data_IF_543253360109
#
_entry.id   IF_543253360109
#
_cell.length_a   1.000
_cell.length_b   1.000
_cell.length_c   1.000
_cell.angle_alpha   90.00
_cell.angle_beta   90.00
_cell.angle_gamma   90.00
#
_symmetry.space_group_name_H-M   'P 1'
#
loop_
_entity.id
_entity.type
_entity.pdbx_description
1 polymer ?
#
# COMPACT_ATOMS: atom_id res chain seq x y z
N UNK A 1 -23.92 7.17 -12.49
CA UNK A 1 -22.61 6.52 -11.59
C UNK A 1 -22.73 5.10 -10.69
N UNK A 2 -22.81 4.02 -11.22
CA UNK A 2 -23.04 3.16 -9.93
C UNK A 2 -21.85 3.04 -9.07
N UNK A 3 -22.16 3.31 -7.55
CA UNK A 3 -21.21 3.45 -6.89
C UNK A 3 -20.62 1.93 -6.45
N UNK A 4 -19.52 1.83 -6.62
CA UNK A 4 -18.48 0.79 -6.56
C UNK A 4 -18.66 1.17 -4.96
N UNK A 5 -18.75 -0.23 -4.58
CA UNK A 5 -18.83 -0.38 -2.86
C UNK A 5 -16.50 -0.51 -2.85
N UNK A 6 -16.45 0.48 -1.83
CA UNK A 6 -15.31 0.72 -1.43
C UNK A 6 -14.36 -0.31 -0.93
N UNK A 7 -13.36 -0.85 -1.25
CA UNK A 7 -12.09 -2.36 -0.59
C UNK A 7 -11.96 -1.46 -0.01
N UNK A 8 -11.94 -2.86 1.34
CA UNK A 8 -10.74 -2.84 2.16
C UNK A 8 -9.42 -3.84 2.31
N UNK A 9 -7.80 -3.33 2.16
CA UNK A 9 -7.22 -4.76 2.11
C UNK A 9 -5.84 -3.96 3.23
N UNK A 10 -5.13 -4.58 3.21
CA UNK A 10 -3.91 -4.79 4.28
C UNK A 10 -3.11 -5.03 3.45
N UNK A 11 -1.60 -4.60 4.44
CA UNK A 11 -0.12 -4.49 4.29
C UNK A 11 0.56 -4.92 4.74
N UNK A 12 1.01 -6.62 4.65
CA UNK A 12 1.83 -6.87 5.84
C UNK A 12 3.54 -6.85 5.39
N UNK A 13 4.29 -7.20 6.36
CA UNK A 13 5.71 -7.10 5.73
C UNK A 13 6.48 -8.70 6.35
N UNK A 14 7.10 -9.12 5.69
CA UNK A 14 7.59 -10.68 6.05
C UNK A 14 8.84 -10.14 7.27
N UNK A 15 8.19 -11.08 8.37
CA UNK A 15 9.09 -11.11 9.55
C UNK A 15 10.68 -11.01 9.13
N UNK A 16 11.67 -10.64 10.22
CA UNK A 16 12.60 -10.89 10.11
C UNK A 16 13.38 -11.67 10.37
N UNK A 17 13.61 -13.01 9.56
CA UNK A 17 14.20 -14.23 9.73
C UNK A 17 14.94 -14.70 11.24
N UNK A 18 15.34 -13.66 11.93
CA UNK A 18 15.84 -14.00 13.47
C UNK A 18 14.63 -14.11 14.92
N UNK A 19 13.27 -13.36 14.26
CA UNK A 19 12.58 -13.44 14.89
C UNK A 19 11.25 -14.64 14.90
N UNK A 20 11.86 -15.30 13.69
CA UNK A 20 10.66 -16.51 13.16
C UNK A 20 9.47 -16.25 12.75
N UNK A 21 8.90 -17.04 11.96
CA UNK A 21 7.48 -16.55 11.62
C UNK A 21 6.11 -16.55 12.72
N UNK A 22 6.10 -16.89 13.37
CA UNK A 22 4.79 -17.37 14.47
C UNK A 22 4.25 -16.01 14.15
N UNK A 23 4.71 -14.98 15.06
CA UNK A 23 4.02 -13.24 15.38
C UNK A 23 3.15 -13.00 14.02
N UNK A 24 4.05 -13.17 12.80
CA UNK A 24 3.35 -13.06 11.14
C UNK A 24 1.84 -14.03 11.52
N UNK A 25 2.51 -15.22 11.05
CA UNK A 25 1.26 -16.05 11.06
C UNK A 25 0.13 -15.82 11.89
N UNK A 26 0.13 -15.96 12.90
CA UNK A 26 -0.91 -15.66 13.86
C UNK A 26 -1.74 -14.16 13.64
N UNK A 27 -1.04 -13.13 13.12
CA UNK A 27 -1.12 -11.67 12.69
C UNK A 27 -2.36 -12.05 11.62
N UNK A 28 -1.86 -12.71 10.64
CA UNK A 28 -2.75 -13.16 9.67
C UNK A 28 -3.65 -13.99 9.37
N UNK A 29 -3.40 -14.88 10.43
CA UNK A 29 -5.40 -15.97 10.79
C UNK A 29 -6.06 -14.52 11.47
N UNK A 30 -5.55 -13.69 12.42
CA UNK A 30 -6.83 -12.56 13.47
C UNK A 30 -6.86 -11.86 12.16
N UNK A 31 -6.42 -11.33 10.79
CA UNK A 31 -6.72 -10.54 10.12
C UNK A 31 -7.81 -11.31 8.50
N UNK A 32 -7.36 -12.62 8.71
CA UNK A 32 -8.72 -13.35 7.91
C UNK A 32 -9.94 -13.17 8.42
N UNK A 33 -10.09 -13.28 9.57
CA UNK A 33 -11.65 -13.14 10.08
C UNK A 33 -12.50 -11.78 10.20
N UNK A 34 -10.96 -10.45 9.30
CA UNK A 34 -11.59 -9.59 9.17
C UNK A 34 -12.57 -9.31 7.33
N UNK A 35 -11.82 -10.35 6.67
CA UNK A 35 -12.16 -10.44 5.69
C UNK A 35 -11.86 -9.23 4.54
N UNK A 36 -10.80 -9.14 4.27
CA UNK A 36 -10.39 -7.91 3.55
C UNK A 36 -10.14 -8.35 1.97
N UNK A 37 -10.24 -7.88 1.43
CA UNK A 37 -10.28 -7.89 -0.27
C UNK A 37 -8.82 -8.47 -0.36
N UNK A 38 -8.12 -7.77 -0.55
CA UNK A 38 -6.77 -8.43 -0.76
C UNK A 38 -5.61 -8.12 0.56
N UNK A 39 -4.45 -9.09 0.71
CA UNK A 39 -3.77 -8.60 1.58
C UNK A 39 -1.99 -7.98 0.36
N UNK A 40 -1.59 -7.17 0.66
CA UNK A 40 0.05 -6.95 -0.07
C UNK A 40 0.66 -7.31 1.10
N UNK A 41 2.06 -8.01 0.05
CA UNK A 41 3.33 -8.27 0.82
C UNK A 41 4.27 -7.71 0.52
N UNK A 42 5.30 -6.94 1.50
CA UNK A 42 6.37 -6.00 0.51
C UNK A 42 7.25 -6.47 0.85
N UNK A 43 8.10 -6.67 -0.05
CA UNK A 43 9.59 -6.86 0.15
C UNK A 43 10.48 -6.71 1.47
N UNK A 44 11.27 -7.76 1.76
CA UNK A 44 11.80 -7.82 3.45
C UNK A 44 12.54 -6.44 2.94
N UNK A 45 13.50 -6.15 4.41
CA UNK A 45 14.42 -5.05 4.47
C UNK A 45 15.78 -5.74 3.58
N UNK A 46 15.87 -7.16 3.63
CA UNK A 46 16.71 -8.06 2.68
C UNK A 46 16.35 -7.95 0.70
N UNK A 47 16.07 -6.67 0.25
CA UNK A 47 15.22 -6.09 -0.99
C UNK A 47 15.59 -7.40 -1.82
N UNK A 48 16.94 -8.06 -1.85
CA UNK A 48 17.09 -9.15 -3.00
C UNK A 48 16.38 -10.17 -2.74
N UNK A 49 16.12 -11.04 -1.62
CA UNK A 49 15.47 -12.14 -1.37
C UNK A 49 14.04 -12.53 -1.67
N UNK A 50 14.00 -11.76 -2.56
CA UNK A 50 11.64 -11.74 -2.49
C UNK A 50 11.63 -13.41 -2.65
N UNK A 51 12.42 -14.23 -2.95
CA UNK A 51 12.00 -15.89 -3.37
C UNK A 51 12.08 -16.41 -2.10
N UNK A 52 12.89 -16.10 -0.59
CA UNK A 52 12.89 -16.95 0.68
C UNK A 52 11.94 -16.29 1.77
N UNK A 53 11.42 -14.71 1.53
CA UNK A 53 10.85 -13.64 2.27
C UNK A 53 9.27 -13.81 1.53
N UNK A 54 9.19 -13.35 0.65
CA UNK A 54 7.81 -12.41 -0.27
C UNK A 54 6.86 -13.77 -0.39
N UNK A 55 7.45 -14.51 -1.59
CA UNK A 55 7.23 -15.51 -1.85
C UNK A 55 6.56 -16.62 -1.02
N UNK A 56 7.08 -17.12 -0.05
CA UNK A 56 6.31 -17.84 0.71
C UNK A 56 4.81 -17.72 1.81
N UNK A 57 5.11 -16.28 2.24
CA UNK A 57 4.34 -15.30 2.65
C UNK A 57 2.81 -14.98 2.01
N UNK A 58 3.03 -14.88 0.59
CA UNK A 58 2.31 -14.50 -0.57
C UNK A 58 1.12 -15.63 -0.61
N UNK A 59 2.43 -16.99 -0.69
CA UNK A 59 1.64 -18.46 -1.01
C UNK A 59 1.03 -18.66 -0.07
N UNK A 60 1.23 -18.90 1.50
CA UNK A 60 0.72 -18.71 2.70
C UNK A 60 -0.58 -17.90 2.61
N UNK A 61 -0.52 -17.05 2.63
CA UNK A 61 -1.79 -15.99 2.60
C UNK A 61 -2.61 -16.14 1.32
N UNK A 62 -2.03 -16.71 0.59
CA UNK A 62 -3.63 -17.08 -1.45
C UNK A 62 -3.68 -17.96 -1.31
N UNK A 63 -3.35 -19.24 -0.85
CA UNK A 63 -3.38 -20.97 -0.79
C UNK A 63 -4.13 -21.41 0.59
N UNK A 64 -3.31 -21.01 1.73
CA UNK A 64 -3.59 -21.65 3.00
C UNK A 64 -4.98 -20.55 4.04
N UNK A 65 -4.67 -19.36 3.24
CA UNK A 65 -5.96 -18.13 3.92
C UNK A 65 -6.93 -18.10 2.76
N UNK A 66 -6.43 -18.24 1.65
CA UNK A 66 -7.92 -18.09 0.66
C UNK A 66 -8.13 -16.59 0.43
N UNK A 67 -6.92 -15.61 0.57
CA UNK A 67 -7.37 -14.12 0.63
C UNK A 67 -6.65 -13.99 -0.75
N UNK A 68 -6.72 -12.91 -1.65
CA UNK A 68 -6.28 -12.38 -2.32
C UNK A 68 -4.98 -11.93 -2.16
N UNK A 69 -3.99 -12.24 -2.93
CA UNK A 69 -2.73 -11.35 -2.61
C UNK A 69 -1.90 -10.56 -3.35
N UNK A 70 -1.23 -9.63 -3.44
CA UNK A 70 -0.37 -9.17 -4.49
C UNK A 70 1.38 -8.86 -3.62
N UNK A 71 2.31 -9.64 -4.24
CA UNK A 71 3.07 -9.51 -3.92
C UNK A 71 3.72 -7.93 -4.79
N UNK A 72 4.90 -7.50 -3.35
CA UNK A 72 5.51 -6.15 -3.77
C UNK A 72 6.82 -6.69 -4.53
N UNK A 73 7.47 -5.85 -5.76
CA UNK A 73 8.37 -6.43 -6.87
C UNK A 73 9.15 -5.20 -6.52
N UNK A 74 9.99 -4.79 -5.80
CA UNK A 74 10.84 -3.77 -6.17
C UNK A 74 12.27 -4.06 -7.18
N UNK A 75 12.60 -3.51 -8.17
CA UNK A 75 13.50 -4.06 -8.60
C UNK A 75 14.47 -3.14 -9.37
N UNK A 76 14.76 -2.04 -8.87
CA UNK A 76 16.26 -1.45 -9.19
C UNK A 76 17.73 -1.50 -8.83
N UNK A 77 17.25 -2.80 -7.72
CA UNK A 77 18.71 -4.44 -7.71
C UNK A 77 18.70 -5.43 -8.18
N UNK A 78 17.73 -5.80 -9.54
CA UNK A 78 17.14 -6.90 -9.93
C UNK A 78 17.94 -6.88 -10.82
N UNK A 79 18.14 -7.88 -11.87
CA UNK A 79 18.35 -8.18 -13.45
C UNK A 79 17.16 -8.49 -13.86
N UNK A 80 16.68 -9.07 -15.01
CA UNK A 80 15.96 -9.01 -15.83
C UNK A 80 15.43 -10.53 -15.33
N UNK A 81 16.42 -11.55 -15.75
CA UNK A 81 16.69 -13.01 -15.37
C UNK A 81 16.05 -13.05 -14.11
N UNK A 82 16.62 -12.07 -13.56
CA UNK A 82 15.95 -12.20 -11.71
C UNK A 82 14.25 -11.76 -11.21
N UNK A 83 14.04 -10.72 -12.72
CA UNK A 83 12.93 -10.30 -12.28
C UNK A 83 11.75 -11.65 -12.98
N UNK A 84 12.60 -11.93 -13.57
CA UNK A 84 11.61 -13.14 -14.62
C UNK A 84 11.73 -15.03 -13.45
N UNK A 85 12.65 -15.11 -13.10
CA UNK A 85 12.39 -16.11 -12.12
C UNK A 85 11.54 -16.11 -10.94
N UNK A 86 11.52 -14.65 -10.50
CA UNK A 86 10.38 -14.20 -9.32
C UNK A 86 9.34 -14.20 -10.19
N UNK A 87 8.66 -13.85 -11.17
CA UNK A 87 7.31 -14.14 -11.59
C UNK A 87 7.36 -15.62 -12.03
N UNK A 88 7.96 -16.26 -12.45
CA UNK A 88 7.49 -18.08 -12.57
C UNK A 88 7.45 -18.42 -11.16
N UNK A 89 8.28 -18.12 -9.31
CA UNK A 89 8.20 -18.32 -8.37
C UNK A 89 6.79 -18.23 -7.77
N UNK A 90 6.19 -16.72 -8.54
CA UNK A 90 4.97 -16.12 -7.81
C UNK A 90 3.80 -17.04 -8.74
N UNK A 91 4.11 -17.76 -10.00
CA UNK A 91 3.01 -17.39 -10.71
C UNK A 91 2.68 -19.33 -10.43
N UNK A 92 3.98 -19.86 -10.21
CA UNK A 92 3.50 -21.48 -9.60
C UNK A 92 3.15 -21.54 -7.99
N UNK A 93 2.80 -20.39 -7.26
CA UNK A 93 2.05 -20.21 -5.91
C UNK A 93 0.48 -19.83 -6.55
N UNK A 94 0.31 -19.58 -7.63
CA UNK A 94 -0.76 -18.95 -7.97
C UNK A 94 -1.05 -17.21 -7.60
N UNK A 95 0.01 -16.17 -7.57
CA UNK A 95 -0.44 -15.23 -6.99
C UNK A 95 0.34 -14.61 -8.17
N UNK A 96 -1.06 -13.84 -8.83
CA UNK A 96 -0.67 -13.25 -10.24
C UNK A 96 -1.16 -11.57 -10.45
N UNK A 97 -0.79 -11.23 -8.80
CA UNK A 97 -1.14 -9.18 -8.83
C UNK A 97 0.23 -8.78 -8.46
N UNK A 98 0.81 -8.04 -9.21
CA UNK A 98 2.21 -7.34 -8.34
C UNK A 98 1.81 -5.38 -8.77
N UNK A 99 2.47 -5.06 -7.25
CA UNK A 99 2.77 -4.05 -7.08
C UNK A 99 3.96 -3.54 -7.51
N UNK A 100 4.34 -3.48 -8.96
CA UNK A 100 5.72 -2.70 -9.44
C UNK A 100 6.48 -1.83 -8.87
N UNK A 101 7.49 -1.96 -8.47
CA UNK A 101 8.08 -0.55 -7.61
C UNK A 101 9.38 -0.38 -8.60
N UNK A 102 10.28 0.59 -8.52
CA UNK A 102 11.57 0.89 -8.58
C UNK A 102 12.17 0.47 -7.46
N UNK A 103 12.04 0.26 -5.66
CA UNK A 103 12.50 0.03 -4.98
C UNK A 103 13.32 1.40 -4.08
N UNK A 104 13.94 1.74 -3.11
CA UNK A 104 14.54 3.03 -2.75
C UNK A 104 16.05 2.62 -3.35
N UNK A 105 16.78 3.94 -3.56
CA UNK A 105 18.37 3.97 -3.35
C UNK A 105 19.22 3.69 -2.08
N UNK A 106 19.45 2.56 -2.13
CA UNK A 106 20.88 2.36 -0.83
C UNK A 106 21.59 3.17 -0.92
N UNK A 107 22.46 4.05 0.40
CA UNK A 107 23.84 4.49 0.51
C UNK A 107 24.67 3.75 -0.30
N UNK A 108 25.32 4.05 -0.89
CA UNK A 108 26.72 3.14 -1.48
C UNK A 108 26.73 1.80 -2.10
N UNK A 109 25.58 1.73 -2.83
CA UNK A 109 24.97 0.36 -3.45
C UNK A 109 24.46 0.80 -4.90
N UNK A 110 25.14 0.74 -5.62
CA UNK A 110 25.05 1.21 -6.88
C UNK A 110 23.95 0.05 -7.81
N UNK A 111 23.02 0.69 -8.35
CA UNK A 111 21.69 0.48 -8.87
C UNK A 111 21.99 0.01 -10.57
N UNK A 112 21.19 -1.71 -10.79
CA UNK A 112 21.40 -1.70 -11.98
C UNK A 112 20.82 -1.14 -12.78
N UNK A 113 21.51 -1.60 -14.25
CA UNK A 113 20.74 -0.62 -15.27
C UNK A 113 19.65 -1.30 -15.81
N UNK A 114 18.87 -1.99 -15.78
CA UNK A 114 17.62 -2.88 -16.09
C UNK A 114 16.71 -2.44 -16.10
N UNK A 115 16.67 -2.06 -14.51
CA UNK A 115 15.00 -1.07 -14.73
C UNK A 115 15.44 0.25 -13.50
N UNK A 116 15.66 1.19 -14.30
CA UNK A 116 15.76 2.31 -13.72
C UNK A 116 14.44 3.20 -13.28
N UNK A 117 13.43 2.82 -13.85
CA UNK A 117 12.04 3.45 -13.08
C UNK A 117 10.57 1.77 -12.87
N UNK A 118 9.84 2.04 -12.56
CA UNK A 118 8.77 1.47 -12.04
C UNK A 118 8.16 1.38 -13.33
N UNK A 119 8.13 1.93 -14.35
CA UNK A 119 7.23 1.70 -15.66
C UNK A 119 8.61 0.85 -16.79
N UNK A 120 9.48 0.83 -16.49
CA UNK A 120 10.58 -0.42 -17.19
C UNK A 120 10.31 -1.59 -16.66
N UNK A 121 9.93 -1.96 -15.40
CA UNK A 121 9.61 -3.20 -15.22
C UNK A 121 8.42 -3.40 -15.34
N UNK A 122 7.20 -2.32 -15.23
CA UNK A 122 6.13 -3.26 -15.97
C UNK A 122 5.79 -3.24 -17.39
N UNK A 123 6.28 -2.55 -18.03
CA UNK A 123 6.53 -2.69 -19.63
C UNK A 123 7.24 -4.47 -19.57
N UNK A 124 8.12 -4.72 -18.97
CA UNK A 124 9.14 -6.47 -19.01
C UNK A 124 7.37 -7.01 -18.23
N UNK A 125 6.99 -6.75 -16.97
CA UNK A 125 6.15 -8.03 -16.89
C UNK A 125 5.33 -8.27 -17.81
N UNK A 126 4.81 -6.99 -18.80
CA UNK A 126 3.57 -6.83 -19.85
C UNK A 126 4.15 -7.64 -20.88
N UNK A 127 5.10 -7.89 -21.18
CA UNK A 127 6.28 -8.71 -22.27
C UNK A 127 6.19 -10.10 -22.15
N UNK A 128 6.69 -10.13 -20.84
CA UNK A 128 7.29 -11.64 -20.43
C UNK A 128 6.40 -12.61 -19.77
N UNK A 129 5.40 -12.03 -19.13
CA UNK A 129 4.57 -12.60 -18.04
C UNK A 129 3.39 -11.57 -18.17
N UNK A 130 2.73 -11.63 -19.50
CA UNK A 130 1.16 -10.83 -19.43
C UNK A 130 -0.15 -11.01 -18.72
N UNK A 131 -0.03 -12.43 -18.20
CA UNK A 131 -1.47 -12.93 -17.48
C UNK A 131 -1.12 -12.09 -15.62
N UNK A 132 0.44 -11.86 -15.41
CA UNK A 132 0.04 -10.61 -14.08
C UNK A 132 -0.61 -9.64 -14.01
N UNK A 133 -1.12 -9.24 -13.19
CA UNK A 133 -1.98 -7.54 -12.74
C UNK A 133 -1.23 -7.00 -12.19
N UNK A 134 -1.32 -5.88 -12.79
CA UNK A 134 0.27 -4.91 -12.23
C UNK A 134 -0.48 -3.33 -11.09
N UNK A 135 -0.07 -3.25 -10.23
CA UNK A 135 -0.41 -2.31 -9.51
C UNK A 135 0.49 -1.75 -9.62
N UNK A 136 0.39 -0.03 -9.38
CA UNK A 136 1.47 1.47 -9.38
C UNK A 136 1.15 1.30 -8.13
N UNK A 137 2.50 2.29 -7.32
CA UNK A 137 2.47 3.07 -6.27
C UNK A 137 2.01 4.82 -6.96
N UNK A 138 1.69 5.30 -5.68
CA UNK A 138 1.34 6.97 -6.48
C UNK A 138 1.66 7.58 -5.12
N UNK A 139 1.44 9.09 -5.50
CA UNK A 139 2.14 9.86 -4.41
C UNK A 139 1.17 11.12 -4.16
N UNK A 140 0.46 11.52 -3.14
CA UNK A 140 -0.68 12.49 -3.17
C UNK A 140 0.08 13.36 -2.95
N UNK A 141 0.96 13.49 -2.25
CA UNK A 141 2.05 15.00 -2.18
C UNK A 141 3.24 14.97 -2.68
N UNK A 142 3.39 13.98 -3.82
CA UNK A 142 4.37 14.27 -5.21
C UNK A 142 5.58 13.44 -4.64
N UNK A 143 5.88 12.75 -5.71
CA UNK A 143 7.24 11.61 -4.92
C UNK A 143 8.45 12.45 -4.94
N UNK A 144 9.44 12.13 -4.13
CA UNK A 144 10.70 13.02 -3.23
C UNK A 144 11.42 13.70 -4.93
N UNK A 145 11.77 12.15 -5.35
CA UNK A 145 12.47 12.31 -6.02
C UNK A 145 11.61 13.41 -7.89
N UNK A 146 10.55 13.43 -7.86
CA UNK A 146 10.09 14.13 -9.01
C UNK A 146 10.02 15.82 -9.19
N UNK A 147 10.67 16.35 -10.06
CA UNK A 147 10.75 18.30 -9.98
C UNK A 147 9.59 18.87 -9.15
N UNK A 148 8.52 18.53 -9.82
CA UNK A 148 7.55 19.21 -9.25
C UNK A 148 6.17 18.00 -9.52
N UNK A 149 4.89 18.52 -9.00
CA UNK A 149 3.61 17.61 -8.94
C UNK A 149 3.44 17.41 -10.49
N UNK A 150 3.18 18.23 -11.18
CA UNK A 150 3.08 17.69 -12.75
C UNK A 150 3.79 16.79 -13.16
N UNK A 151 5.40 16.89 -13.80
CA UNK A 151 5.83 16.03 -13.52
C UNK A 151 6.22 14.39 -12.89
N UNK A 152 5.48 14.50 -11.77
CA UNK A 152 4.77 13.25 -11.19
C UNK A 152 3.77 12.65 -11.46
N UNK A 153 2.58 13.51 -12.12
CA UNK A 153 1.25 12.82 -12.32
C UNK A 153 1.82 12.36 -14.01
N UNK A 154 2.43 13.01 -14.89
CA UNK A 154 3.00 12.58 -16.10
C UNK A 154 3.80 11.03 -15.71
N UNK A 155 4.31 11.37 -14.98
CA UNK A 155 5.61 9.77 -14.64
C UNK A 155 4.14 8.47 -14.36
N UNK A 156 3.52 9.18 -13.38
CA UNK A 156 2.19 8.58 -13.20
C UNK A 156 0.86 7.76 -14.47
N UNK A 157 0.88 9.08 -14.98
CA UNK A 157 0.14 8.29 -16.39
C UNK A 157 0.95 7.23 -17.04
N UNK A 158 2.55 7.59 -17.51
CA UNK A 158 3.07 6.38 -18.34
C UNK A 158 3.31 4.89 -17.83
N UNK A 159 3.22 5.08 -16.17
CA UNK A 159 2.95 3.98 -15.58
C UNK A 159 2.00 3.25 -15.70
N UNK A 160 0.61 4.08 -16.12
CA UNK A 160 -1.22 3.68 -16.41
C UNK A 160 -0.56 3.08 -17.63
N UNK A 161 -0.37 3.97 -18.54
CA UNK A 161 -0.49 3.96 -19.60
C UNK A 161 0.83 2.62 -20.13
N UNK A 162 1.44 1.99 -19.38
CA UNK A 162 2.14 0.75 -19.32
C UNK A 162 1.95 -0.38 -18.94
N UNK A 163 0.58 -0.36 -18.14
CA UNK A 163 -0.27 -1.44 -18.21
C UNK A 163 -0.34 -1.49 -16.71
N UNK A 164 -0.61 -0.69 -15.91
CA UNK A 164 -0.96 -0.64 -14.36
C UNK A 164 -2.92 -0.43 -14.75
N UNK A 165 -3.16 -1.59 -13.60
CA UNK A 165 -5.05 -1.34 -13.54
C UNK A 165 -5.51 -0.90 -12.67
N UNK A 166 -4.59 -1.06 -11.32
CA UNK A 166 -4.64 0.09 -10.28
C UNK A 166 -3.43 0.72 -9.79
N UNK A 167 -4.06 1.71 -8.59
CA UNK A 167 -2.86 2.18 -7.68
C UNK A 167 -3.13 2.32 -6.52
N UNK A 168 -1.89 2.18 -5.62
CA UNK A 168 -1.97 2.36 -3.96
C UNK A 168 -1.37 3.57 -3.95
N UNK A 169 -1.62 4.53 -3.06
CA UNK A 169 -0.64 5.66 -2.30
C UNK A 169 0.34 5.72 -1.50
N UNK A 170 1.02 6.41 -1.65
CA UNK A 170 1.62 6.15 -0.80
C UNK A 170 1.14 6.93 0.51
N UNK A 171 1.48 6.31 2.12
CA UNK A 171 0.26 7.21 3.21
C UNK A 171 0.11 8.80 3.04
N UNK A 172 -0.72 9.40 3.88
CA UNK A 172 -0.80 10.85 3.69
C UNK A 172 -1.42 11.04 5.11
N UNK A 173 -1.44 11.91 5.50
CA UNK A 173 -2.61 12.21 6.82
C UNK A 173 -3.88 14.02 6.44
N UNK A 174 -3.53 14.09 5.47
CA UNK A 174 -4.46 15.32 4.85
C UNK A 174 -5.21 14.64 3.72
N UNK A 175 -6.20 14.30 3.71
CA UNK A 175 -7.57 13.93 2.37
C UNK A 175 -7.30 14.70 2.06
N UNK A 176 -7.74 16.37 2.04
CA UNK A 176 -7.63 17.46 0.87
C UNK A 176 -6.32 17.38 -0.05
N UNK A 177 -5.03 16.57 -0.03
CA UNK A 177 -3.92 16.57 -0.58
C UNK A 177 -4.23 15.01 -1.25
N UNK A 178 -5.33 14.31 -1.50
CA UNK A 178 -5.62 13.12 -1.84
C UNK A 178 -6.87 13.14 -3.27
N UNK A 179 -7.54 14.28 -2.37
CA UNK A 179 -8.37 14.81 -3.45
C UNK A 179 -7.82 15.47 -4.50
N UNK A 180 -7.33 16.44 -4.07
CA UNK A 180 -6.50 17.31 -4.80
C UNK A 180 -5.42 16.77 -6.12
N UNK A 181 -5.07 15.36 -5.30
CA UNK A 181 -4.27 14.81 -6.10
C UNK A 181 -5.49 13.71 -6.94
N UNK A 182 -6.54 13.41 -7.04
CA UNK A 182 -7.45 13.28 -7.60
C UNK A 182 -7.66 13.46 -8.81
N UNK A 183 -7.78 14.60 -8.54
CA UNK A 183 -8.84 15.67 -9.63
C UNK A 183 -7.40 16.23 -10.65
N UNK A 184 -6.18 15.87 -10.11
CA UNK A 184 -5.27 16.04 -11.12
C UNK A 184 -5.27 14.78 -11.99
N UNK A 185 -4.66 13.46 -11.42
CA UNK A 185 -5.12 12.37 -11.84
C UNK A 185 -6.03 12.28 -13.19
N UNK A 186 -7.36 12.51 -12.71
CA UNK A 186 -8.46 13.19 -13.71
C UNK A 186 -8.38 13.57 -15.13
N UNK A 187 -7.60 15.06 -14.70
CA UNK A 187 -7.33 15.66 -15.70
C UNK A 187 -6.04 15.04 -16.46
N UNK A 188 -5.48 14.37 -16.13
CA UNK A 188 -3.79 13.69 -16.73
C UNK A 188 -5.16 12.06 -17.41
N UNK A 189 -6.13 12.21 -17.23
CA UNK A 189 -6.59 10.80 -17.94
C UNK A 189 -6.34 9.35 -17.14
N UNK A 190 -5.77 9.61 -16.22
CA UNK A 190 -5.78 8.12 -15.07
C UNK A 190 -6.90 7.83 -14.63
N UNK A 191 -7.77 6.81 -15.32
CA UNK A 191 -9.13 6.81 -14.91
C UNK A 191 -9.05 5.25 -13.82
N UNK A 192 -8.08 4.64 -13.92
CA UNK A 192 -7.89 3.31 -12.71
C UNK A 192 -8.19 3.72 -11.76
N UNK A 193 -8.87 2.66 -10.94
CA UNK A 193 -8.90 2.48 -9.49
C UNK A 193 -7.42 3.36 -8.64
N UNK A 194 -7.89 4.22 -7.23
CA UNK A 194 -6.77 4.78 -6.51
C UNK A 194 -7.06 4.50 -5.28
N UNK A 195 -6.47 2.84 -4.56
CA UNK A 195 -6.78 3.15 -2.96
C UNK A 195 -5.91 4.05 -1.78
N UNK A 196 -6.78 4.76 -1.13
CA UNK A 196 -5.57 4.94 -0.40
C UNK A 196 -5.08 4.92 0.89
N UNK A 197 -3.91 5.13 0.98
CA UNK A 197 -2.67 4.45 1.69
C UNK A 197 -2.99 5.05 3.23
N UNK A 198 -3.62 4.27 4.18
CA UNK A 198 -3.86 4.96 5.39
C UNK A 198 -2.76 4.22 6.42
N UNK A 199 -2.12 4.84 7.59
CA UNK A 199 -1.48 3.92 8.21
C UNK A 199 -1.85 5.32 9.83
N UNK A 200 -2.09 3.98 10.59
CA UNK A 200 -2.59 4.48 11.76
C UNK A 200 -0.97 5.07 12.82
N UNK A 201 -1.06 6.11 13.23
CA UNK A 201 0.38 6.05 13.73
C UNK A 201 0.01 5.87 15.67
N UNK A 202 0.53 5.05 16.58
CA UNK A 202 0.06 4.78 17.42
C UNK A 202 1.03 5.11 18.40
N UNK A 203 2.17 5.46 18.43
CA UNK A 203 3.15 5.75 19.21
C UNK A 203 4.03 6.73 18.33
N UNK A 204 4.99 7.22 19.01
CA UNK A 204 6.09 8.69 19.25
C UNK A 204 7.21 7.86 18.25
N UNK A 205 7.66 6.71 18.41
CA UNK A 205 8.79 6.17 17.38
C UNK A 205 8.50 6.01 16.27
N UNK A 206 7.55 5.46 15.53
CA UNK A 206 6.66 5.26 14.91
C UNK A 206 6.65 6.76 14.12
N UNK A 207 5.95 7.92 14.83
CA UNK A 207 5.85 9.46 14.22
C UNK A 207 7.36 9.82 13.78
N UNK A 208 8.38 9.96 14.77
CA UNK A 208 9.50 10.27 14.09
C UNK A 208 10.21 9.25 13.24
N UNK A 209 10.20 8.27 13.02
CA UNK A 209 10.94 7.34 12.08
C UNK A 209 10.50 8.09 10.70
N UNK A 210 8.35 8.19 10.69
CA UNK A 210 8.26 8.23 9.57
C UNK A 210 8.31 9.61 9.10
N UNK A 211 8.74 10.85 9.87
CA UNK A 211 9.10 12.52 9.63
C UNK A 211 10.37 12.09 8.74
N UNK A 212 11.51 11.29 9.30
CA UNK A 212 12.92 10.84 8.84
C UNK A 212 12.74 10.01 7.20
N UNK A 213 11.71 9.33 7.18
CA UNK A 213 12.24 8.46 5.75
C UNK A 213 10.95 8.97 4.78
N UNK A 214 10.20 9.80 5.14
CA UNK A 214 8.93 10.12 4.21
C UNK A 214 9.36 12.26 4.46
N UNK A 215 10.37 12.88 3.38
CA UNK A 215 10.43 13.89 3.07
C UNK A 215 9.21 14.65 3.00
N UNK A 216 8.21 13.84 1.85
CA UNK A 216 7.46 14.87 1.43
C UNK A 216 5.49 15.32 2.17
N UNK A 217 5.44 14.40 3.46
CA UNK A 217 4.92 14.48 4.21
C UNK A 217 4.34 15.15 5.00
N UNK A 218 3.33 16.00 4.41
CA UNK A 218 2.57 17.28 5.69
C UNK A 218 1.65 16.82 6.15
N UNK A 219 2.07 17.20 7.65
CA UNK A 219 1.12 16.94 8.97
C UNK A 219 0.35 18.33 9.29
N UNK A 220 -0.81 17.74 8.89
CA UNK A 220 -1.82 18.44 9.73
C UNK A 220 -2.24 19.32 10.87
N UNK A 221 -2.27 20.46 10.95
CA UNK A 221 -2.20 21.19 12.51
C UNK A 221 -2.82 20.18 13.46
N UNK A 222 -4.30 19.55 13.09
CA UNK A 222 -5.01 18.68 14.15
C UNK A 222 -4.22 17.43 14.04
N UNK A 223 -3.13 17.20 13.48
CA UNK A 223 -2.26 16.09 13.80
C UNK A 223 -0.86 15.81 14.62
N UNK A 224 -0.36 17.08 14.20
CA UNK A 224 1.15 17.69 15.13
C UNK A 224 0.29 18.42 16.49
N UNK A 225 -0.75 18.75 16.86
CA UNK A 225 -1.13 18.92 18.22
C UNK A 225 -1.90 17.24 19.05
N UNK A 226 -1.76 16.26 18.34
CA UNK A 226 -1.89 15.00 18.46
C UNK A 226 -0.80 14.61 19.51
N UNK A 227 0.35 14.83 18.24
CA UNK A 227 1.79 14.30 18.65
C UNK A 227 2.47 14.72 20.05
N UNK A 228 2.14 16.46 19.76
CA UNK A 228 2.78 16.98 20.59
C UNK A 228 1.96 16.83 22.66
N UNK A 229 0.84 16.93 22.28
CA UNK A 229 0.32 16.59 24.01
C UNK A 229 0.17 15.61 24.05
N UNK A 230 0.12 14.83 23.81
CA UNK A 230 0.02 13.08 24.17
C UNK A 230 1.64 12.83 23.84
N UNK A 231 2.93 13.07 23.73
CA UNK A 231 3.82 13.02 23.59
C UNK A 231 4.75 11.93 24.80
N UNK A 232 4.27 11.99 25.52
CA UNK A 232 4.60 11.21 26.93
C UNK A 232 3.70 10.18 27.40
N UNK A 233 2.65 10.34 27.09
CA UNK A 233 1.70 9.66 26.85
C UNK A 233 1.05 8.37 26.18
N UNK A 234 1.58 7.52 26.30
CA UNK A 234 1.58 6.43 25.09
C UNK A 234 0.23 5.39 24.75
N UNK A 235 -0.53 5.67 25.92
CA UNK A 235 -1.97 4.89 25.90
C UNK A 235 -2.72 6.11 25.46
N UNK A 236 -2.89 7.29 25.41
CA UNK A 236 -4.03 8.82 24.65
C UNK A 236 -3.18 8.87 23.15
N UNK A 237 -1.63 8.62 23.15
CA UNK A 237 -1.13 8.92 22.06
C UNK A 237 -1.87 7.56 20.72
N UNK A 238 -2.28 6.67 21.40
CA UNK A 238 -2.56 5.03 20.24
C UNK A 238 -4.05 5.65 20.29
N UNK A 239 -4.65 5.63 21.02
CA UNK A 239 -6.24 6.08 21.21
C UNK A 239 -6.72 7.04 20.27
N UNK A 240 -5.86 8.40 20.43
CA UNK A 240 -5.64 9.32 19.18
C UNK A 240 -5.38 9.30 18.29
N UNK A 241 -4.28 8.27 17.70
CA UNK A 241 -3.69 7.94 16.66
C UNK A 241 -4.89 6.81 15.73
N UNK A 242 -5.51 5.82 16.56
CA UNK A 242 -6.48 4.85 15.84
C UNK A 242 -8.36 6.28 15.88
N UNK A 243 -8.10 6.95 16.11
CA UNK A 243 -9.43 7.75 16.08
C UNK A 243 -9.26 8.52 14.92
N UNK A 244 -7.73 9.31 14.83
CA UNK A 244 -7.42 10.04 13.54
C UNK A 244 -7.98 9.35 12.20
N UNK A 245 -7.21 8.01 11.97
CA UNK A 245 -7.18 7.66 10.81
C UNK A 245 -8.60 6.72 11.21
N UNK A 246 -9.13 6.68 11.77
CA UNK A 246 -10.50 5.91 11.67
C UNK A 246 -11.33 7.51 11.23
N UNK A 247 -11.21 8.68 11.16
CA UNK A 247 -11.61 10.11 10.90
C UNK A 247 -11.37 9.91 9.04
N UNK A 248 -9.72 9.38 9.02
CA UNK A 248 -9.30 9.83 7.59
C UNK A 248 -10.25 8.86 6.71
N UNK A 249 -11.01 7.91 6.90
CA UNK A 249 -11.47 6.42 6.47
C UNK A 249 -12.68 6.87 6.35
N UNK A 250 -13.28 7.35 7.18
CA UNK A 250 -15.11 7.92 7.04
C UNK A 250 -15.26 8.70 6.33
N UNK A 251 -14.18 9.54 5.92
CA UNK A 251 -14.13 10.76 5.41
C UNK A 251 -13.84 10.23 3.97
N UNK A 252 -12.86 9.41 3.47
CA UNK A 252 -12.59 9.25 2.29
C UNK A 252 -13.30 8.05 1.73
N UNK A 253 -13.82 7.22 2.20
CA UNK A 253 -15.21 6.42 1.90
C UNK A 253 -16.34 7.37 1.75
N UNK A 254 -16.66 7.99 2.08
CA UNK A 254 -17.84 8.90 2.08
C UNK A 254 -18.06 9.90 0.57
N UNK A 255 -16.37 10.32 0.62
CA UNK A 255 -16.39 10.65 -0.57
C UNK A 255 -15.95 10.00 -2.15
N UNK A 256 -16.40 8.81 -2.22
CA UNK A 256 -16.66 7.61 -2.99
C UNK A 256 -15.21 7.26 -3.45
N UNK A 257 -14.20 6.92 -2.13
CA UNK A 257 -12.72 6.28 -2.76
C UNK A 257 -13.29 5.26 -3.32
N UNK A 258 -12.03 4.45 -4.27
CA UNK A 258 -12.30 3.34 -4.65
C UNK A 258 -11.86 2.37 -3.53
N UNK A 259 -10.99 2.33 -2.80
CA UNK A 259 -10.66 1.46 -0.91
C UNK A 259 -9.40 2.06 -0.62
N UNK A 260 -9.76 1.43 0.80
CA UNK A 260 -8.69 2.11 1.47
C UNK A 260 -7.51 0.87 2.06
N UNK A 261 -6.29 1.11 1.50
CA UNK A 261 -5.45 0.18 1.72
C UNK A 261 -4.27 0.71 3.30
N UNK A 262 -4.92 -0.05 4.54
CA UNK A 262 -4.26 -0.36 5.85
C UNK A 262 -2.53 -0.63 6.18
N UNK A 263 -2.11 0.39 6.26
CA UNK A 263 -0.55 -0.26 6.83
C UNK A 263 -0.67 -0.60 7.75
N UNK A 264 -0.84 -2.02 8.25
CA UNK A 264 -0.76 -2.53 9.47
C UNK A 264 -0.01 -2.68 10.26
N UNK A 265 1.48 -2.26 9.94
CA UNK A 265 3.12 -2.90 10.27
C UNK A 265 2.39 -4.15 11.34
N UNK A 266 2.12 -5.42 10.28
CA UNK A 266 1.87 -6.81 11.46
C UNK A 266 1.07 -6.65 12.24
N UNK A 267 -0.13 -5.58 12.54
CA UNK A 267 -0.72 -5.76 14.13
C UNK A 267 -1.98 -5.51 13.81
N UNK A 268 -2.09 -7.25 13.90
CA UNK A 268 -3.73 -7.36 13.94
C UNK A 268 -4.73 -6.64 14.51
N UNK A 269 -4.42 -6.59 15.86
CA UNK A 269 -5.05 -5.82 16.61
C UNK A 269 -5.26 -4.57 16.74
N UNK A 270 -4.84 -3.77 15.72
CA UNK A 270 -4.84 -2.41 15.06
C UNK A 270 -5.92 -2.61 14.13
N UNK A 271 -5.53 -3.36 12.78
CA UNK A 271 -6.88 -3.59 12.09
C UNK A 271 -8.23 -4.04 12.65
N UNK A 272 -8.21 -4.82 12.99
CA UNK A 272 -9.20 -5.31 14.16
C UNK A 272 -10.23 -4.23 15.13
N UNK A 273 -9.29 -3.09 14.92
CA UNK A 273 -9.99 -2.14 15.94
C UNK A 273 -10.08 -0.89 14.68
N UNK A 274 -9.96 -1.03 13.79
CA UNK A 274 -10.23 0.26 12.60
C UNK A 274 -11.58 -0.50 12.31
N UNK A 275 -11.31 -1.91 11.46
CA UNK A 275 -12.36 -2.43 10.93
C UNK A 275 -13.79 -2.45 11.60
N UNK A 276 -13.69 -2.63 13.05
CA UNK A 276 -14.83 -2.86 14.02
C UNK A 276 -15.65 -1.29 14.14
N UNK A 277 -15.11 -0.57 13.53
CA UNK A 277 -15.39 1.16 13.74
C UNK A 277 -15.71 1.33 12.41
N UNK A 278 -15.20 0.73 11.22
CA UNK A 278 -15.69 1.19 9.67
C UNK A 278 -16.45 -0.07 8.89
N UNK A 279 -16.24 -1.07 9.53
CA UNK A 279 -16.88 -2.17 8.49
C UNK A 279 -17.83 -2.45 7.74
N UNK A 280 -18.89 -1.34 8.46
CA UNK A 280 -20.64 -1.18 7.92
C UNK A 280 -20.14 -0.30 6.31
N UNK A 281 -19.47 0.70 6.30
CA UNK A 281 -18.85 1.60 5.36
C UNK A 281 -18.49 0.75 4.22
N UNK A 282 -18.00 -0.11 4.43
CA UNK A 282 -17.45 -1.30 3.10
C UNK A 282 -18.53 -2.34 2.96
N UNK A 283 -19.81 -2.02 3.03
CA UNK A 283 -21.34 -3.49 2.70
C UNK A 283 -21.72 -2.92 2.00
N UNK A 284 -22.12 -3.55 0.59
CA UNK A 284 -22.62 -2.87 -0.55
C UNK A 284 -24.11 -2.22 -0.10
N UNK A 285 -24.57 -1.18 0.12
CA UNK A 285 -25.63 -0.34 0.75
C UNK A 285 -26.33 -1.03 -0.67
N UNK A 286 -27.27 -1.89 -0.47
CA UNK A 286 -28.34 -2.45 -1.86
C UNK A 286 -29.28 -0.86 -1.47
N UNK A 287 -29.80 -0.49 -2.36
CA UNK A 287 -30.28 0.69 -2.43
C UNK A 287 -31.75 0.02 -1.91
N UNK A 288 -31.89 1.06 -0.64
CA UNK A 288 -33.17 1.71 -0.40
C UNK A 288 -33.86 2.22 -1.24
N UNK A 289 -34.94 1.51 -1.84
CA UNK A 289 -35.81 1.92 -2.84
C UNK A 289 -36.77 3.04 -1.77
N UNK A 290 -35.82 4.57 -2.84
CA UNK A 290 -37.00 5.58 -2.19
C UNK A 290 -38.48 5.63 -1.99
N UNK A 291 -38.62 5.85 -0.81
CA UNK A 291 -40.09 6.82 -0.20
C UNK A 291 -40.28 7.97 -1.09
#
# INVERSE_FOLDING_TARGET
MTSQTPSLSFEVFPPNPAVGNEKILRALEDMQGLAPHFISVTASNNKYNIKETTVPLADHIQNDLAIPTIAHLPAIYLGKEKVAETLRDLDAVGVHRILALRGDIIPGVEPLKDFKYATDLIEFIKEEAPQFDIIGACYPEGHPDSPNQISDIQNLKKKVDAGCSSLVTQLFFDNERFYDFQDKCTLAGIDVPIHAGIMPILNRNQALRLLKTCENIHLPRKFRAILDKYEHDPESLRAAGLAYAIDQIVDLVTQDVAGVHLYTMNNAETARHIHGATHSLFKHHSQVSAL
#
